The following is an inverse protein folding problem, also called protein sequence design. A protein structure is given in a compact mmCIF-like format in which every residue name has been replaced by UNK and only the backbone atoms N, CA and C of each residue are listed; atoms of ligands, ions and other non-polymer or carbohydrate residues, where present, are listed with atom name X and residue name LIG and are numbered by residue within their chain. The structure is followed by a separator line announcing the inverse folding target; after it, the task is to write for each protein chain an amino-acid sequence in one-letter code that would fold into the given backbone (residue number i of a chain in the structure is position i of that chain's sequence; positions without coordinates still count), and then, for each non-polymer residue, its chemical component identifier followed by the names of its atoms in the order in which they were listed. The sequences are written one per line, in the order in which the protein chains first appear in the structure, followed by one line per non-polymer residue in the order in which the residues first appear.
data_IF_540788974882
#
_entry.id   IF_540788974882
#
_cell.length_a   1.000
_cell.length_b   1.000
_cell.length_c   1.000
_cell.angle_alpha   90.00
_cell.angle_beta   90.00
_cell.angle_gamma   90.00
#
_symmetry.space_group_name_H-M   'P 1'
#
loop_
_entity.id
_entity.type
_entity.pdbx_description
1 polymer ?
#
# COMPACT_ATOMS: atom_id res chain seq x y z
N UNK A 1 1.14 -5.99 2.22
CA UNK A 1 0.24 -4.95 1.39
C UNK A 1 1.11 -4.44 0.06
N UNK A 2 0.31 -3.71 -0.84
CA UNK A 2 1.59 -2.81 -1.95
C UNK A 2 0.69 -1.58 -2.26
N UNK A 3 1.53 -0.36 -1.72
CA UNK A 3 1.27 1.12 -2.20
C UNK A 3 1.79 1.33 -3.25
N UNK A 4 1.45 2.10 -4.49
CA UNK A 4 2.58 2.96 -5.06
C UNK A 4 1.86 4.40 -5.45
N UNK A 5 3.06 5.39 -5.37
CA UNK A 5 2.63 6.55 -5.90
C UNK A 5 3.67 7.24 -6.25
N UNK A 6 3.69 8.98 -6.38
CA UNK A 6 4.32 9.63 -6.22
C UNK A 6 5.19 9.79 -4.98
N UNK A 7 6.60 10.84 -5.45
CA UNK A 7 7.37 11.29 -4.37
C UNK A 7 6.54 11.46 -2.81
N UNK A 8 6.56 11.34 -1.84
CA UNK A 8 6.10 11.30 -0.90
C UNK A 8 6.68 12.73 0.04
N UNK A 9 6.13 14.09 -0.36
CA UNK A 9 6.55 15.39 0.23
C UNK A 9 5.21 15.69 0.66
N UNK A 10 5.79 16.65 1.44
CA UNK A 10 4.62 17.88 2.02
C UNK A 10 3.33 16.74 3.16
N UNK A 11 2.47 17.49 2.98
CA UNK A 11 1.55 17.10 3.94
C UNK A 11 0.31 16.05 2.96
N UNK A 12 -0.40 15.16 3.82
CA UNK A 12 -0.96 14.23 3.36
C UNK A 12 -2.55 14.58 2.98
N UNK A 13 -2.90 15.87 3.18
CA UNK A 13 -4.32 16.42 3.54
C UNK A 13 -4.14 18.02 3.19
N UNK A 14 -4.17 18.96 2.11
CA UNK A 14 -4.35 19.98 2.00
C UNK A 14 -5.44 20.57 2.39
N UNK A 15 -6.58 20.00 2.66
CA UNK A 15 -7.52 20.97 2.69
C UNK A 15 -8.52 20.99 4.30
N UNK A 16 -8.10 19.86 5.49
CA UNK A 16 -9.01 19.84 6.52
C UNK A 16 -8.25 20.62 7.57
N UNK A 17 -9.31 21.32 8.43
CA UNK A 17 -9.28 22.05 9.98
C UNK A 17 -9.04 21.23 10.70
N UNK A 18 -8.98 19.98 10.87
CA UNK A 18 -8.58 19.03 12.06
C UNK A 18 -7.16 18.98 12.54
N UNK A 19 -6.48 18.88 13.29
CA UNK A 19 -5.49 18.93 13.67
C UNK A 19 -4.86 17.99 13.39
N UNK A 20 -5.74 16.43 13.48
CA UNK A 20 -4.73 15.39 12.76
C UNK A 20 -4.77 15.21 11.05
N UNK A 21 -4.89 16.38 10.78
CA UNK A 21 -4.81 16.34 8.61
C UNK A 21 -3.53 17.07 8.72
N UNK A 22 -2.44 17.47 10.06
CA UNK A 22 -1.29 17.96 9.31
C UNK A 22 -0.16 16.87 8.83
N UNK A 23 -0.71 15.79 9.67
CA UNK A 23 0.81 14.55 9.27
C UNK A 23 1.22 14.51 7.76
N UNK A 24 2.75 14.71 7.78
CA UNK A 24 3.65 14.59 6.61
C UNK A 24 3.50 13.38 5.79
N UNK A 25 3.21 13.28 4.86
CA UNK A 25 2.95 12.35 3.90
C UNK A 25 3.74 10.69 4.03
N UNK A 26 5.10 11.08 4.68
CA UNK A 26 5.50 10.00 5.06
C UNK A 26 4.94 9.67 6.67
N UNK A 27 4.71 10.50 7.23
CA UNK A 27 3.74 9.87 8.90
C UNK A 27 2.55 8.89 8.36
N UNK A 28 2.20 9.68 7.50
CA UNK A 28 0.44 8.57 7.21
C UNK A 28 1.00 7.25 6.33
N UNK A 29 2.24 7.16 5.72
CA UNK A 29 2.55 6.11 5.13
C UNK A 29 3.00 5.04 6.67
N UNK A 30 4.35 5.49 6.81
CA UNK A 30 4.56 4.54 8.10
C UNK A 30 3.23 4.64 9.23
N UNK A 31 1.99 5.32 9.75
CA UNK A 31 0.74 5.18 9.98
C UNK A 31 0.35 4.25 9.99
N UNK A 32 0.19 3.87 8.18
CA UNK A 32 -0.49 2.76 7.68
C UNK A 32 0.25 1.65 7.83
N UNK A 33 1.61 1.88 8.30
CA UNK A 33 2.08 0.46 8.41
C UNK A 33 3.30 0.07 7.28
N UNK A 34 3.55 1.01 6.30
CA UNK A 34 4.44 0.90 5.35
C UNK A 34 5.80 0.25 5.67
N UNK A 35 6.21 -0.69 5.84
CA UNK A 35 7.98 -0.84 6.07
C UNK A 35 9.24 -0.95 4.55
N UNK A 36 8.35 -0.65 3.74
CA UNK A 36 9.61 -1.14 2.79
C UNK A 36 9.31 -0.14 2.29
N UNK A 37 10.50 0.72 1.39
CA UNK A 37 10.08 1.78 0.42
C UNK A 37 10.84 1.57 -1.24
N UNK A 38 10.35 1.48 -1.71
CA UNK A 38 10.36 1.05 -3.39
C UNK A 38 11.20 1.91 -4.47
N UNK A 39 12.27 3.18 -4.08
CA UNK A 39 12.34 4.31 -4.82
C UNK A 39 12.94 3.69 -6.64
N UNK A 40 11.95 4.59 -7.38
CA UNK A 40 12.32 4.22 -8.71
C UNK A 40 13.00 4.99 -9.43
N UNK A 41 13.37 6.17 -8.64
CA UNK A 41 14.07 7.77 -9.38
C UNK A 41 15.40 7.43 -9.51
N UNK A 42 15.72 7.85 -10.47
CA UNK A 42 17.66 8.29 -10.42
C UNK A 42 17.96 9.25 -9.18
N UNK A 43 19.23 8.93 -9.40
CA UNK A 43 20.08 9.66 -8.14
C UNK A 43 20.14 11.40 -8.72
N UNK A 44 19.73 11.72 -9.69
CA UNK A 44 19.99 13.00 -10.01
C UNK A 44 18.77 13.46 -9.55
N UNK A 45 17.08 12.85 -10.07
CA UNK A 45 16.05 13.33 -9.58
C UNK A 45 15.96 13.60 -7.98
N UNK A 46 16.67 12.32 -7.50
CA UNK A 46 16.93 12.08 -5.69
C UNK A 46 17.58 13.31 -5.06
N UNK A 47 18.91 13.64 -6.15
CA UNK A 47 19.73 15.45 -5.80
C UNK A 47 18.43 16.17 -5.71
N UNK A 48 17.61 16.01 -6.50
CA UNK A 48 17.06 17.59 -6.85
C UNK A 48 15.97 17.70 -5.73
N UNK A 49 15.45 16.61 -5.53
CA UNK A 49 14.32 16.55 -4.03
C UNK A 49 14.77 16.36 -3.03
N UNK A 50 16.20 16.04 -2.24
CA UNK A 50 16.73 17.06 -1.23
C UNK A 50 16.79 18.42 -0.94
N UNK A 51 16.21 19.38 -1.85
CA UNK A 51 15.66 20.43 -1.74
C UNK A 51 14.34 21.03 -1.42
N UNK A 52 13.28 20.11 -1.26
CA UNK A 52 12.16 20.17 -1.44
C UNK A 52 12.28 19.61 0.33
N UNK A 53 12.84 19.56 0.97
CA UNK A 53 13.10 18.51 2.67
C UNK A 53 13.33 19.78 3.50
N UNK A 54 12.37 19.94 4.35
CA UNK A 54 12.74 20.76 5.18
C UNK A 54 14.23 21.17 5.64
N UNK A 55 15.26 19.99 6.05
CA UNK A 55 15.96 20.08 6.91
C UNK A 55 17.32 19.54 5.94
N UNK A 56 17.07 19.49 4.35
CA UNK A 56 17.78 19.44 3.19
C UNK A 56 17.96 17.52 2.92
N UNK A 57 17.27 16.59 3.85
CA UNK A 57 17.89 15.45 4.04
C UNK A 57 17.33 14.67 2.66
N UNK A 58 17.32 13.43 2.73
CA UNK A 58 17.69 12.58 1.88
C UNK A 58 15.94 11.73 2.01
N UNK A 59 15.13 10.97 1.63
CA UNK A 59 13.79 10.90 1.81
C UNK A 59 14.09 9.50 2.49
N UNK A 60 14.86 8.76 2.88
CA UNK A 60 15.38 7.94 3.29
C UNK A 60 15.68 8.02 5.00
N UNK A 61 16.78 9.31 4.87
CA UNK A 61 16.92 9.48 6.59
C UNK A 61 16.01 9.97 6.99
N UNK A 62 14.85 11.18 6.15
CA UNK A 62 14.07 11.75 7.43
C UNK A 62 12.75 10.45 7.13
N UNK A 63 11.90 9.67 6.29
CA UNK A 63 11.82 8.27 6.66
C UNK A 63 12.02 8.06 7.96
N UNK A 64 13.49 7.48 8.26
CA UNK A 64 13.71 6.79 9.47
C UNK A 64 13.69 7.63 10.74
N UNK A 65 13.92 8.83 10.73
CA UNK A 65 13.88 10.03 12.06
C UNK A 65 12.40 9.61 12.41
N UNK A 66 11.37 9.41 11.14
CA UNK A 66 9.69 9.47 11.31
C UNK A 66 9.73 8.73 11.97
N UNK A 67 10.48 7.46 11.48
CA UNK A 67 9.63 5.96 11.78
C UNK A 67 10.09 6.10 13.44
N UNK A 68 11.41 6.48 13.85
CA UNK A 68 11.68 6.38 14.94
C UNK A 68 11.44 7.36 15.76
N UNK A 69 10.66 8.23 15.85
CA UNK A 69 10.07 9.32 16.57
C UNK A 69 8.80 8.56 17.12
N UNK A 70 7.79 8.51 15.46
CA UNK A 70 6.30 7.19 16.11
C UNK A 70 6.50 6.52 16.74
N UNK A 71 7.72 5.29 16.52
CA UNK A 71 7.85 4.59 17.62
C UNK A 71 8.12 4.93 18.96
N UNK A 72 8.53 5.97 19.41
CA UNK A 72 8.48 6.64 20.99
C UNK A 72 7.72 7.46 21.18
N UNK A 73 6.66 8.19 20.52
CA UNK A 73 5.46 8.65 20.87
C UNK A 73 4.34 7.10 21.02
N UNK A 74 4.50 5.80 20.21
CA UNK A 74 3.85 4.77 20.82
C UNK A 74 4.03 3.90 21.87
N UNK A 75 5.40 3.96 22.61
CA UNK A 75 5.89 3.12 23.76
C UNK A 75 5.56 4.24 24.32
N UNK A 76 5.67 5.61 24.59
CA UNK A 76 4.61 6.21 25.83
C UNK A 76 3.46 6.39 25.69
N UNK A 77 2.82 6.25 24.71
CA UNK A 77 1.03 5.52 24.53
C UNK A 77 1.07 4.42 25.60
N UNK A 78 1.32 3.10 25.38
CA UNK A 78 0.99 2.21 25.84
C UNK A 78 1.43 1.93 27.04
N UNK A 79 2.83 2.81 27.91
CA UNK A 79 3.07 2.61 28.83
C UNK A 79 1.91 3.83 29.84
N UNK A 80 0.93 4.73 29.41
CA UNK A 80 0.20 5.61 29.65
C UNK A 80 -0.99 4.80 29.80
N UNK A 81 -1.57 3.61 28.78
CA UNK A 81 -2.42 2.59 28.31
C UNK A 81 -2.60 1.93 29.74
N UNK A 82 -0.77 1.38 30.31
CA UNK A 82 -1.16 -0.01 31.52
C UNK A 82 -0.85 1.11 32.57
N UNK A 83 -0.31 2.17 32.88
CA UNK A 83 -0.73 2.82 33.93
C UNK A 83 -2.49 3.38 34.40
N UNK A 84 -2.68 3.43 33.46
CA UNK A 84 -4.29 3.84 33.58
C UNK A 84 -5.19 2.67 33.61
N UNK A 85 -4.72 1.03 33.03
CA UNK A 85 -5.03 0.28 33.66
C UNK A 85 -5.05 -0.85 34.96
N UNK A 86 -3.67 -0.39 35.60
CA UNK A 86 -3.44 -1.06 36.82
C UNK A 86 -4.14 0.10 37.71
N UNK A 87 -4.60 1.51 37.36
CA UNK A 87 -4.83 2.35 38.54
C UNK A 87 -7.14 1.86 38.30
N UNK A 88 -7.40 1.32 37.26
CA UNK A 88 -8.49 0.58 37.23
C UNK A 88 -8.63 -0.69 37.94
N UNK A 89 -7.98 -1.21 37.61
CA UNK A 89 -7.80 -2.81 38.65
C UNK A 89 -7.61 -2.52 39.94
N UNK A 90 -7.37 -1.61 40.30
CA UNK A 90 -6.72 -1.04 42.14
C UNK A 90 -7.88 -0.30 42.36
N UNK A 91 -8.91 0.37 41.64
CA UNK A 91 -10.30 0.83 42.01
C UNK A 91 -11.50 -0.60 41.68
N UNK A 92 -11.22 -1.10 40.86
CA UNK A 92 -12.16 -2.23 40.79
C UNK A 92 -12.02 -3.26 42.58
N UNK A 93 -10.67 -3.75 42.51
CA UNK A 93 -10.55 -4.42 43.89
C UNK A 93 -10.99 -3.99 45.18
N UNK A 94 -10.64 -2.09 44.81
CA UNK A 94 -11.18 -1.81 46.44
C UNK A 94 -12.35 -1.86 46.17
N UNK A 95 -13.16 -1.41 45.43
CA UNK A 95 -14.84 -1.51 45.24
C UNK A 95 -15.32 -3.30 46.09
N UNK A 96 -14.39 -4.39 45.56
CA UNK A 96 -14.50 -5.41 45.61
C UNK A 96 -14.84 -5.77 47.51
N UNK A 97 -13.55 -4.89 47.74
CA UNK A 97 -13.32 -5.32 49.62
C UNK A 97 -14.23 -4.03 50.29
N UNK A 98 -14.64 -3.25 49.79
CA UNK A 98 -15.39 -2.13 50.29
C UNK A 98 -17.12 -2.39 50.09
N UNK A 99 -16.99 -3.38 49.62
CA UNK A 99 -18.45 -4.10 49.31
C UNK A 99 -19.56 -3.22 48.55
N UNK A 100 -19.36 -2.15 47.85
CA UNK A 100 -19.73 -1.50 46.37
C UNK A 100 -21.57 -2.53 46.33
N UNK A 101 -22.53 -1.82 46.42
CA UNK A 101 -23.44 -2.57 45.76
C UNK A 101 -22.95 -2.64 44.10
N UNK A 102 -23.87 -3.88 43.87
CA UNK A 102 -23.76 -4.75 42.34
C UNK A 102 -23.33 -3.73 41.43
N UNK A 103 -24.70 -2.87 41.55
CA UNK A 103 -24.68 -1.75 39.97
C UNK A 103 -23.43 -1.06 40.00
N UNK A 104 -22.73 -0.89 41.06
CA UNK A 104 -21.49 0.23 41.17
C UNK A 104 -20.61 -0.64 40.95
N UNK A 105 -20.19 -1.79 41.67
CA UNK A 105 -18.98 -2.91 40.97
C UNK A 105 -18.99 -3.32 39.41
N UNK A 106 -20.26 -3.48 38.89
CA UNK A 106 -20.26 -3.59 37.49
C UNK A 106 -19.55 -2.15 36.40
N UNK A 107 -20.34 -1.37 37.44
CA UNK A 107 -19.24 0.16 36.56
C UNK A 107 -18.01 0.07 36.17
N UNK A 108 -17.64 -0.49 37.62
CA UNK A 108 -16.17 -0.57 37.72
C UNK A 108 -15.42 -1.72 37.13
N UNK A 109 -16.08 -2.78 36.96
CA UNK A 109 -15.57 -3.93 36.07
C UNK A 109 -15.55 -3.76 34.32
N UNK A 110 -16.95 -3.16 34.00
CA UNK A 110 -16.67 -2.11 32.42
C UNK A 110 -15.46 -1.53 32.64
N UNK A 111 -15.40 -0.54 33.38
CA UNK A 111 -14.05 0.50 33.21
C UNK A 111 -12.88 -0.19 33.17
N UNK A 112 -12.83 -1.31 33.61
CA UNK A 112 -11.20 -1.89 34.03
C UNK A 112 -11.43 -2.79 32.60
N UNK A 113 -12.44 -3.16 32.01
CA UNK A 113 -12.42 -4.00 30.79
C UNK A 113 -12.09 -3.15 29.66
N UNK A 114 -12.80 -1.93 29.63
CA UNK A 114 -12.54 -0.68 28.52
C UNK A 114 -10.92 -0.38 28.58
N UNK A 115 -10.73 -0.28 29.92
CA UNK A 115 -8.66 0.48 29.92
C UNK A 115 -7.96 -0.64 29.17
N UNK A 116 -8.31 -2.26 29.54
CA UNK A 116 -7.37 -3.55 29.03
C UNK A 116 -7.90 -3.09 28.01
N UNK A 117 -9.24 -3.13 26.90
CA UNK A 117 -9.02 -3.38 25.86
C UNK A 117 -8.07 -1.99 24.92
N UNK A 118 -8.47 -0.92 25.49
CA UNK A 118 -7.09 -0.05 25.28
C UNK A 118 -6.11 0.19 24.85
N UNK A 119 -5.47 -0.44 26.37
CA UNK A 119 -4.03 -1.35 26.46
C UNK A 119 -3.74 -2.44 25.40
N UNK A 120 -4.50 -3.42 25.27
CA UNK A 120 -4.43 -4.22 24.50
C UNK A 120 -4.00 -4.03 22.36
N UNK A 121 -4.77 -2.94 22.44
CA UNK A 121 -5.18 -2.39 21.16
C UNK A 121 -4.07 -1.55 20.76
N UNK A 122 -3.34 -0.61 22.03
CA UNK A 122 -2.22 0.13 22.12
C UNK A 122 -1.13 -0.52 21.63
N UNK A 123 -0.92 -1.83 22.86
CA UNK A 123 0.27 -2.74 22.52
C UNK A 123 0.10 -3.48 21.19
N UNK A 124 -0.78 -3.58 20.77
CA UNK A 124 -0.87 -4.72 19.20
C UNK A 124 -0.50 -3.18 18.60
N UNK A 125 -0.54 -2.41 18.17
CA UNK A 125 -0.22 -1.65 17.26
C UNK A 125 0.98 -1.17 17.28
N UNK A 126 2.02 -0.86 18.41
CA UNK A 126 3.03 -0.66 18.42
C UNK A 126 3.62 -1.92 18.40
N UNK A 127 3.58 -3.37 18.59
CA UNK A 127 4.67 -5.00 18.28
C UNK A 127 3.82 -4.52 16.91
N UNK A 128 2.80 -4.08 16.17
CA UNK A 128 2.92 -4.56 14.96
C UNK A 128 3.86 -3.47 13.65
N UNK A 129 4.47 -2.40 14.80
CA UNK A 129 4.65 -1.19 13.94
C UNK A 129 6.33 -1.76 13.76
N UNK A 130 6.78 -1.36 12.85
CA UNK A 130 8.44 -1.44 12.24
C UNK A 130 9.05 -1.26 13.01
N UNK A 131 10.35 -1.70 13.52
CA UNK A 131 11.58 -1.09 14.27
C UNK A 131 12.52 -0.22 13.32
N UNK A 132 12.37 -0.85 12.19
CA UNK A 132 13.70 -0.56 10.98
C UNK A 132 12.44 -0.51 9.62
N UNK A 133 13.33 0.76 8.96
CA UNK A 133 12.74 0.54 7.59
C UNK A 133 13.55 0.17 6.64
N UNK A 134 12.69 -0.84 5.78
CA UNK A 134 13.77 -1.14 4.52
C UNK A 134 13.89 -0.07 3.54
N UNK A 135 14.76 0.16 2.62
CA UNK A 135 15.23 1.13 1.33
C UNK A 135 15.39 -0.11 0.34
N UNK A 136 14.33 0.36 -0.56
CA UNK A 136 14.94 -0.44 -2.17
C UNK A 136 15.31 0.52 -3.51
N UNK A 137 16.33 0.73 -3.28
CA UNK A 137 16.91 1.87 -4.82
C UNK A 137 16.85 1.11 -6.12
N UNK A 138 16.10 1.17 -7.06
CA UNK A 138 15.97 0.84 -7.99
C UNK A 138 15.71 1.67 -9.36
N UNK A 139 16.63 2.74 -9.87
CA UNK A 139 16.78 3.53 -10.64
C UNK A 139 16.04 3.32 -12.03
N UNK A 140 14.70 3.73 -12.45
CA UNK A 140 14.53 3.30 -13.32
C UNK A 140 14.62 5.06 -14.44
N UNK A 141 15.09 4.91 -15.36
CA UNK A 141 15.01 6.10 -16.84
C UNK A 141 13.88 6.63 -16.72
N UNK A 142 14.36 8.15 -16.63
CA UNK A 142 12.98 8.83 -16.75
C UNK A 142 12.18 8.46 -18.33
N UNK A 143 10.66 8.68 -18.06
CA UNK A 143 10.37 7.30 -19.24
C UNK A 143 10.24 6.17 -19.79
N UNK A 144 11.03 5.94 -18.87
CA UNK A 144 10.61 4.45 -18.07
C UNK A 144 10.52 3.01 -18.76
N UNK A 145 11.22 3.29 -20.14
CA UNK A 145 10.99 2.24 -20.93
C UNK A 145 12.66 1.82 -21.06
N UNK A 146 12.35 0.38 -20.40
CA UNK A 146 13.71 -0.41 -20.68
C UNK A 146 13.90 -1.26 -22.13
N UNK A 147 14.57 -1.12 -22.59
CA UNK A 147 14.46 -1.32 -24.40
C UNK A 147 15.66 -2.27 -24.45
N UNK A 148 16.63 -2.80 -23.37
CA UNK A 148 17.23 -3.92 -23.81
C UNK A 148 17.04 -5.18 -22.97
N UNK A 149 16.95 -6.11 -23.25
CA UNK A 149 16.84 -7.30 -22.70
C UNK A 149 17.97 -7.63 -21.36
N UNK A 150 18.44 -6.85 -20.71
CA UNK A 150 19.24 -7.26 -19.51
C UNK A 150 18.88 -6.46 -18.95
N UNK A 151 18.15 -4.82 -19.21
CA UNK A 151 17.57 -4.19 -18.26
C UNK A 151 15.74 -4.91 -17.65
N UNK A 152 15.36 -5.36 -18.68
CA UNK A 152 14.17 -6.28 -18.55
C UNK A 152 14.71 -7.26 -17.17
N UNK A 153 15.86 -8.18 -17.37
CA UNK A 153 15.39 -9.29 -16.44
C UNK A 153 15.77 -8.45 -15.23
N UNK A 154 16.53 -7.30 -15.31
CA UNK A 154 16.78 -6.59 -13.66
C UNK A 154 15.24 -6.32 -13.23
N UNK A 155 14.45 -5.75 -14.16
CA UNK A 155 13.14 -5.77 -13.38
C UNK A 155 12.58 -6.67 -12.92
N UNK A 156 12.56 -7.64 -14.09
CA UNK A 156 11.99 -9.34 -13.46
C UNK A 156 12.65 -9.49 -12.12
N UNK A 157 13.81 -9.27 -11.66
CA UNK A 157 14.24 -9.61 -10.47
C UNK A 157 14.25 -9.14 -9.71
N UNK A 158 14.01 -7.62 -9.56
CA UNK A 158 13.26 -6.54 -8.75
C UNK A 158 11.91 -7.36 -8.23
N UNK A 159 10.85 -7.88 -9.51
CA UNK A 159 9.46 -8.10 -8.98
C UNK A 159 9.75 -9.49 -8.16
N UNK A 160 10.67 -10.69 -8.48
CA UNK A 160 10.61 -11.31 -7.41
C UNK A 160 10.84 -11.41 -6.42
N UNK A 161 12.11 -10.63 -5.66
CA UNK A 161 12.24 -9.79 -4.60
C UNK A 161 10.97 -9.39 -4.13
N UNK A 162 10.47 -8.09 -4.63
CA UNK A 162 9.19 -7.91 -3.99
C UNK A 162 7.91 -8.61 -3.76
N UNK A 163 7.82 -9.80 -4.42
CA UNK A 163 6.84 -10.64 -4.39
C UNK A 163 7.03 -11.62 -3.17
N UNK A 164 8.23 -11.65 -2.63
CA UNK A 164 9.46 -12.83 -1.49
C UNK A 164 8.94 -11.76 -0.60
N UNK A 165 8.84 -10.42 -0.61
CA UNK A 165 8.81 -9.54 0.56
C UNK A 165 7.01 -9.40 0.76
N UNK A 166 6.19 -9.31 -0.06
CA UNK A 166 5.13 -9.49 0.02
C UNK A 166 4.27 -10.64 1.08
N UNK A 167 4.61 -12.27 0.52
CA UNK A 167 4.84 -12.97 1.01
C UNK A 167 5.14 -12.93 2.74
N UNK A 168 6.58 -12.76 3.01
CA UNK A 168 7.02 -12.44 4.21
C UNK A 168 5.58 -11.24 5.02
N UNK A 169 4.75 -10.85 4.32
CA UNK A 169 3.70 -9.65 4.82
C UNK A 169 4.44 -8.86 4.80
N UNK A 170 5.45 -7.92 4.33
CA UNK A 170 5.54 -6.68 4.39
C UNK A 170 5.11 -6.07 3.29
N UNK A 171 5.14 -4.27 3.65
CA UNK A 171 3.68 -3.41 3.16
C UNK A 171 4.80 -2.86 3.10
N UNK A 172 4.32 -2.82 1.20
CA UNK A 172 5.66 -2.07 0.27
C UNK A 172 4.65 -0.58 -0.27
N UNK A 173 5.95 0.32 -0.69
CA UNK A 173 5.43 1.83 -1.23
C UNK A 173 6.40 2.12 -1.61
N UNK A 174 5.94 1.52 -2.91
CA UNK A 174 6.58 2.09 -4.70
C UNK A 174 6.04 3.38 -5.20
N UNK A 175 7.41 3.78 -5.06
CA UNK A 175 7.64 5.41 -5.89
C UNK A 175 8.51 5.98 -7.04
N UNK A 176 7.70 6.74 -7.59
CA UNK A 176 8.82 7.59 -8.31
C UNK A 176 8.35 9.06 -8.68
N UNK A 177 8.97 10.24 -9.06
CA UNK A 177 8.47 11.82 -9.38
C UNK A 177 7.30 11.91 -9.03
N UNK A 178 6.03 11.14 -10.07
CA UNK A 178 5.17 11.50 -10.27
C UNK A 178 3.83 10.33 -10.11
N UNK A 179 4.51 8.88 -9.78
CA UNK A 179 3.72 8.22 -9.64
C UNK A 179 3.17 7.84 -10.63
N UNK A 180 2.47 8.35 -11.81
CA UNK A 180 1.81 7.46 -12.79
C UNK A 180 2.76 7.04 -13.97
N UNK A 181 3.80 7.09 -13.75
CA UNK A 181 5.15 6.95 -14.81
C UNK A 181 5.26 5.21 -14.41
N UNK A 182 6.74 5.26 -14.11
CA UNK A 182 7.80 4.37 -13.61
C UNK A 182 6.99 3.29 -12.13
N UNK A 183 6.37 3.55 -11.46
CA UNK A 183 5.63 3.27 -10.22
C UNK A 183 4.46 2.50 -10.74
N UNK A 184 3.67 3.02 -11.71
CA UNK A 184 2.40 2.61 -12.78
C UNK A 184 3.12 1.61 -13.19
N UNK A 185 4.36 1.25 -13.96
CA UNK A 185 4.89 -0.08 -14.88
C UNK A 185 5.34 -1.26 -13.63
N UNK A 186 5.62 -0.93 -12.65
CA UNK A 186 6.08 -1.69 -11.67
C UNK A 186 4.65 -2.20 -10.95
N UNK A 187 3.32 -1.36 -10.46
CA UNK A 187 2.50 -1.63 -9.93
C UNK A 187 1.55 -2.72 -10.92
N UNK A 188 1.69 -2.31 -12.62
CA UNK A 188 0.91 -3.30 -13.33
C UNK A 188 1.89 -5.06 -13.44
N UNK A 189 2.90 -4.77 -13.49
CA UNK A 189 3.75 -5.90 -13.27
C UNK A 189 3.56 -6.62 -12.17
N UNK A 190 3.88 -6.18 -11.11
CA UNK A 190 2.76 -6.92 -9.86
C UNK A 190 1.94 -7.58 -9.96
N UNK A 191 0.91 -6.32 -10.31
CA UNK A 191 -0.69 -6.77 -10.33
C UNK A 191 -0.99 -8.19 -11.33
N UNK A 192 -0.29 -7.98 -12.43
CA UNK A 192 -0.28 -9.42 -13.28
C UNK A 192 0.10 -10.42 -12.70
N UNK A 193 1.56 -10.62 -12.49
CA UNK A 193 1.99 -11.82 -11.72
C UNK A 193 1.51 -12.08 -10.50
N UNK A 194 1.33 -11.32 -9.18
CA UNK A 194 0.74 -11.74 -8.42
C UNK A 194 -0.50 -12.32 -8.35
N UNK A 195 -1.16 -12.33 -9.63
CA UNK A 195 -2.54 -12.71 -9.68
C UNK A 195 -3.22 -13.14 -10.98
N UNK A 196 -2.42 -13.64 -11.61
CA UNK A 196 -2.12 -14.19 -12.79
C UNK A 196 -2.95 -13.30 -13.73
N UNK A 197 -3.27 -12.64 -13.43
CA UNK A 197 -4.28 -11.59 -14.24
C UNK A 197 -3.56 -10.92 -15.98
N UNK A 198 -4.65 -11.27 -16.71
CA UNK A 198 -3.88 -10.62 -18.36
C UNK A 198 -3.42 -9.18 -18.24
N UNK A 199 -2.39 -8.80 -19.46
CA UNK A 199 -1.37 -7.80 -19.31
C UNK A 199 -2.74 -6.44 -18.93
N UNK A 200 -3.70 -6.38 -20.22
CA UNK A 200 -4.57 -5.41 -20.58
C UNK A 200 -5.68 -5.25 -19.10
N UNK A 201 -5.76 -6.25 -18.33
CA UNK A 201 -6.71 -5.89 -16.94
C UNK A 201 -5.34 -5.53 -15.96
N UNK A 202 -4.31 -6.02 -16.14
CA UNK A 202 -3.90 -5.20 -14.62
C UNK A 202 -2.94 -3.68 -15.25
N UNK A 203 -3.12 -3.28 -16.25
CA UNK A 203 -2.93 -2.39 -16.83
C UNK A 203 -4.32 -1.18 -16.25
N UNK A 204 -5.35 -2.12 -16.97
CA UNK A 204 -6.72 -1.04 -16.78
C UNK A 204 -7.12 -0.84 -14.98
N UNK A 205 -6.97 -1.95 -13.99
CA UNK A 205 -7.00 -1.86 -12.97
C UNK A 205 -5.93 -1.04 -12.14
N UNK A 206 -4.82 -0.66 -12.80
CA UNK A 206 -3.40 0.57 -12.09
C UNK A 206 -4.25 1.84 -12.28
N UNK A 207 -4.80 1.95 -13.76
CA UNK A 207 -5.26 3.29 -14.17
C UNK A 207 -6.66 3.27 -12.73
N UNK A 208 -7.68 2.38 -12.73
CA UNK A 208 -8.17 2.76 -12.20
C UNK A 208 -7.76 3.32 -10.61
N UNK A 209 -6.56 2.50 -9.94
CA UNK A 209 -6.10 2.73 -8.74
C UNK A 209 -5.95 4.02 -8.67
N UNK A 210 -5.01 5.01 -9.73
CA UNK A 210 -4.77 6.00 -10.04
C UNK A 210 -5.66 6.99 -10.13
N UNK A 211 -6.87 6.53 -10.57
CA UNK A 211 -7.72 7.65 -11.25
C UNK A 211 -9.05 8.02 -9.91
N UNK A 212 -8.90 6.85 -9.19
CA UNK A 212 -9.08 6.93 -7.75
C UNK A 212 -8.75 8.34 -6.54
N UNK A 213 -7.41 8.49 -7.18
CA UNK A 213 -6.40 9.25 -6.21
C UNK A 213 -6.03 10.70 -6.68
N UNK A 214 -6.44 10.81 -8.14
CA UNK A 214 -6.66 11.86 -9.17
C UNK A 214 -8.35 12.67 -8.52
N UNK A 215 -9.47 11.71 -8.35
CA UNK A 215 -10.83 12.09 -8.03
C UNK A 215 -10.75 12.77 -6.86
N UNK A 216 -9.81 12.23 -5.75
CA UNK A 216 -9.70 12.48 -4.41
C UNK A 216 -8.90 14.12 -3.95
N UNK A 217 -8.20 14.45 -5.03
CA UNK A 217 -7.44 15.70 -4.96
C UNK A 217 -8.37 16.57 -5.93
N UNK A 218 -9.59 16.19 -6.50
CA UNK A 218 -10.19 17.57 -6.89
C UNK A 218 -10.01 17.52 -8.21
N UNK A 219 -9.12 16.62 -9.50
CA UNK A 219 -9.05 16.65 -10.45
C UNK A 219 -10.02 16.63 -11.31
N UNK A 220 -10.09 17.18 -12.40
CA UNK A 220 -11.28 16.91 -13.16
C UNK A 220 -11.12 15.59 -14.42
N UNK A 221 -11.83 15.18 -14.95
CA UNK A 221 -11.66 13.83 -15.76
C UNK A 221 -10.67 14.41 -16.76
N UNK A 222 -10.53 15.67 -17.77
CA UNK A 222 -9.69 16.22 -18.36
C UNK A 222 -8.41 16.63 -18.61
N UNK A 223 -8.16 15.87 -16.65
CA UNK A 223 -6.99 16.27 -16.53
C UNK A 223 -6.32 15.32 -15.61
N UNK A 224 -6.75 13.93 -16.15
CA UNK A 224 -6.78 12.62 -15.79
C UNK A 224 -5.41 11.72 -16.58
N UNK A 225 -4.16 11.84 -15.96
CA UNK A 225 -3.31 11.41 -16.90
C UNK A 225 -3.57 9.80 -16.74
N UNK A 226 -2.74 8.97 -17.80
CA UNK A 226 -2.82 8.02 -17.69
C UNK A 226 -1.82 7.25 -17.02
N UNK A 227 -1.99 5.72 -16.41
CA UNK A 227 -1.15 5.35 -15.56
C UNK A 227 -0.84 3.44 -15.85
N UNK A 228 0.37 2.95 -16.56
CA UNK A 228 1.44 3.79 -17.05
C UNK A 228 1.49 4.89 -17.88
N UNK A 229 2.13 6.29 -17.88
CA UNK A 229 1.92 7.73 -18.39
C UNK A 229 2.13 7.41 -20.11
N UNK A 230 3.26 6.47 -20.65
CA UNK A 230 3.63 6.24 -22.12
C UNK A 230 3.48 5.28 -22.59
N UNK A 231 2.78 5.04 -24.04
CA UNK A 231 2.45 3.85 -24.44
C UNK A 231 3.58 2.78 -24.43
N UNK A 232 5.37 3.14 -24.81
CA UNK A 232 5.72 2.37 -24.73
C UNK A 232 6.32 1.86 -23.45
N UNK A 233 5.54 2.06 -22.15
CA UNK A 233 5.94 1.90 -20.94
C UNK A 233 4.57 1.06 -20.31
N UNK A 234 3.59 0.70 -20.99
CA UNK A 234 2.39 -0.22 -21.80
C UNK A 234 2.70 -1.13 -22.19
N UNK A 235 3.24 -1.07 -23.57
CA UNK A 235 4.01 -2.13 -24.25
C UNK A 235 5.08 -2.89 -23.40
N UNK A 236 5.61 -2.32 -22.67
CA UNK A 236 6.95 -2.71 -21.77
C UNK A 236 5.81 -3.71 -20.76
N UNK A 237 4.59 -3.49 -20.17
CA UNK A 237 3.98 -4.33 -19.41
C UNK A 237 3.49 -5.39 -19.97
N UNK A 238 2.85 -5.22 -21.75
CA UNK A 238 2.13 -6.52 -22.17
C UNK A 238 3.16 -7.33 -22.42
N UNK A 239 4.57 -6.91 -23.14
CA UNK A 239 5.40 -7.68 -23.60
C UNK A 239 6.12 -8.40 -22.62
N UNK A 240 6.26 -8.08 -20.88
CA UNK A 240 6.95 -8.52 -20.06
C UNK A 240 5.88 -9.73 -19.09
N UNK A 241 4.22 -9.29 -19.04
CA UNK A 241 3.57 -10.06 -18.67
C UNK A 241 3.19 -11.09 -19.92
N UNK A 242 3.48 -11.56 -21.18
CA UNK A 242 3.13 -12.52 -21.84
C UNK A 242 4.44 -13.75 -21.43
N UNK A 243 5.48 -13.14 -20.98
CA UNK A 243 6.52 -14.12 -21.09
C UNK A 243 7.00 -14.64 -19.32
N UNK A 244 5.78 -14.33 -18.72
CA UNK A 244 6.15 -14.57 -17.10
C UNK A 244 4.77 -15.23 -16.70
N UNK A 245 5.27 -16.29 -16.14
CA UNK A 245 4.27 -17.55 -15.66
C UNK A 245 4.08 -16.72 -14.39
N UNK A 246 2.57 -16.96 -14.30
CA UNK A 246 1.97 -16.04 -13.78
C UNK A 246 2.20 -17.26 -11.94
N UNK A 247 1.89 -16.87 -10.99
CA UNK A 247 2.39 -17.64 -9.52
C UNK A 247 1.20 -18.25 -9.47
N UNK A 248 -0.05 -17.84 -9.91
CA UNK A 248 -1.65 -18.50 -9.52
C UNK A 248 -2.39 -18.97 -10.71
N UNK A 249 -1.12 -19.47 -11.42
CA UNK A 249 -1.99 -20.57 -12.81
C UNK A 249 -2.94 -21.39 -12.81
N UNK A 250 -3.46 -21.89 -11.70
CA UNK A 250 -4.68 -22.77 -11.28
C UNK A 250 -5.76 -22.76 -10.51
N UNK A 251 -5.76 -21.30 -10.20
CA UNK A 251 -7.07 -20.53 -9.50
C UNK A 251 -7.92 -19.80 -10.78
N UNK A 252 -8.52 -20.50 -10.87
CA UNK A 252 -9.53 -20.11 -12.37
C UNK A 252 -10.16 -18.36 -11.53
N UNK A 253 -9.35 -17.43 -11.94
CA UNK A 253 -10.54 -16.40 -11.72
C UNK A 253 -12.13 -16.39 -12.26
N UNK A 254 -13.03 -15.66 -11.41
CA UNK A 254 -14.55 -15.96 -11.88
C UNK A 254 -15.01 -14.84 -13.09
N UNK A 255 -13.69 -14.15 -13.59
CA UNK A 255 -13.96 -13.60 -14.99
C UNK A 255 -13.30 -14.54 -16.32
N UNK A 256 -12.62 -15.51 -15.82
CA UNK A 256 -12.13 -16.85 -17.23
C UNK A 256 -13.99 -17.48 -16.91
N UNK A 257 -14.25 -17.90 -16.36
CA UNK A 257 -15.54 -18.71 -16.07
C UNK A 257 -16.83 -17.61 -17.19
N UNK A 258 -16.73 -16.32 -16.81
CA UNK A 258 -17.86 -15.65 -17.36
C UNK A 258 -17.47 -15.78 -19.00
N UNK A 259 -15.97 -15.48 -19.46
CA UNK A 259 -15.57 -15.57 -21.02
C UNK A 259 -15.85 -16.65 -21.07
N UNK A 260 -15.68 -17.53 -20.97
CA UNK A 260 -15.82 -19.55 -20.99
C UNK A 260 -17.55 -19.74 -21.10
N UNK A 261 -18.23 -19.43 -20.67
CA UNK A 261 -19.34 -19.54 -20.23
C UNK A 261 -19.81 -18.63 -21.57
N UNK A 262 -19.55 -17.23 -22.09
CA UNK A 262 -19.80 -16.44 -23.06
C UNK A 262 -19.48 -17.43 -24.14
N UNK A 263 -18.16 -17.78 -24.36
CA UNK A 263 -18.12 -18.68 -25.50
C UNK A 263 -18.63 -20.01 -25.99
N UNK A 264 -18.94 -20.55 -24.97
CA UNK A 264 -19.59 -22.15 -24.89
C UNK A 264 -21.19 -21.95 -25.18
N UNK A 265 -21.49 -20.74 -25.12
CA UNK A 265 -23.03 -20.71 -25.09
C UNK A 265 -23.46 -19.68 -26.49
N UNK A 266 -22.26 -19.29 -27.35
CA UNK A 266 -22.55 -18.54 -28.91
C UNK A 266 -22.08 -19.74 -29.85
N UNK A 267 -21.29 -20.69 -29.09
CA UNK A 267 -20.72 -22.19 -30.36
C UNK A 267 -21.89 -22.89 -30.10
N UNK A 268 -23.05 -23.06 -29.46
CA UNK A 268 -24.12 -23.83 -29.19
C UNK A 268 -25.33 -22.99 -30.01
N UNK A 269 -25.17 -21.70 -30.06
CA UNK A 269 -26.14 -21.36 -30.82
C UNK A 269 -26.06 -21.42 -32.08
N UNK A 270 -24.66 -21.09 -32.47
CA UNK A 270 -24.38 -21.39 -34.27
C UNK A 270 -24.41 -22.63 -34.78
N UNK A 271 -24.79 -24.03 -33.63
CA UNK A 271 -24.51 -25.26 -34.28
C UNK A 271 -25.92 -25.24 -34.89
N UNK A 272 -27.11 -25.03 -34.17
CA UNK A 272 -28.22 -25.39 -34.44
C UNK A 272 -29.23 -24.40 -35.66
N UNK A 273 -28.26 -23.75 -36.02
CA UNK A 273 -28.80 -22.52 -37.54
C UNK A 273 -28.43 -23.33 -38.81
N UNK A 274 -28.03 -24.45 -38.49
CA UNK A 274 -27.25 -24.94 -40.04
C UNK A 274 -28.04 -26.07 -40.82
N UNK A 275 -29.48 -26.22 -40.17
CA UNK A 275 -30.00 -27.36 -40.37
C UNK A 275 -31.71 -27.45 -40.59
N UNK A 276 -32.01 -26.67 -41.66
CA UNK A 276 -33.37 -26.65 -42.29
C UNK A 276 -33.60 -26.14 -43.64
N UNK A 277 -32.73 -27.25 -44.53
CA UNK A 277 -33.27 -27.07 -46.19
C UNK A 277 -34.67 -27.55 -46.38
#
# INVERSE_FOLDING_TARGET
SVIFGGYPIGQARIKTERITSRSSSIACLLTAGVDTFVCLMEAEELARMKKVHEKGWLFDEEANVFCADIRRELIVGVNACAESLEYAKARAARGRQVGYGRAQQDQLDIAEENRRNDYDKAKAFYDNFTPNLNHIFFPMPKGGVRQRPEEDKQLLDLLVELEQRIRRKERLYIFSQGGSGRAGVVAALLLGRLYGIYPLEALERVQRYHDVQGQYKGRKQSQMESCPRLISQREQVVRLLQYTEPIYDSTITRTQIDNDVVQLSETSLNSRGARTR
#
